data_IF_112165525842
#
_entry.id   IF_112165525842
#
_cell.length_a   1.000
_cell.length_b   1.000
_cell.length_c   1.000
_cell.angle_alpha   90.00
_cell.angle_beta   90.00
_cell.angle_gamma   90.00
#
_symmetry.space_group_name_H-M   'P 1'
#
loop_
_entity.id
_entity.type
_entity.pdbx_description
1 polymer ?
#
# COMPACT_ATOMS: atom_id res chain seq x y z
N UNK A 1 -31.68 5.71 8.69
CA UNK A 1 -30.78 5.39 7.44
C UNK A 1 -31.25 5.25 5.99
N UNK A 2 -32.50 5.06 6.01
CA UNK A 2 -32.61 5.11 4.48
C UNK A 2 -32.78 6.58 3.65
N UNK A 3 -32.69 7.53 4.49
CA UNK A 3 -32.87 9.02 3.29
C UNK A 3 -31.66 9.60 3.06
N UNK A 4 -30.48 9.25 3.59
CA UNK A 4 -29.18 10.41 3.06
C UNK A 4 -28.66 9.81 2.18
N UNK A 5 -28.59 8.39 1.95
CA UNK A 5 -28.26 7.94 0.51
C UNK A 5 -28.86 8.20 -0.85
N UNK A 6 -30.10 8.42 -0.44
CA UNK A 6 -30.99 9.29 -1.79
C UNK A 6 -30.92 11.20 -1.76
N UNK A 7 -30.24 11.44 -0.82
CA UNK A 7 -30.01 13.08 -1.35
C UNK A 7 -29.11 13.29 -1.56
N UNK A 8 -28.02 12.65 -2.26
CA UNK A 8 -26.92 13.04 -3.10
C UNK A 8 -26.88 12.80 -4.20
N UNK A 9 -26.31 13.61 -5.33
CA UNK A 9 -26.52 13.35 -7.01
C UNK A 9 -25.28 12.28 -7.31
N UNK A 10 -24.03 11.82 -5.97
CA UNK A 10 -23.08 11.05 -6.51
C UNK A 10 -22.89 10.33 -5.02
N UNK A 11 -22.39 9.06 -4.83
CA UNK A 11 -22.14 8.31 -3.57
C UNK A 11 -20.94 7.64 -3.63
N UNK A 12 -20.21 8.30 -2.89
CA UNK A 12 -19.07 7.57 -2.58
C UNK A 12 -19.10 6.33 -1.65
N UNK A 13 -18.79 5.35 -2.36
CA UNK A 13 -18.31 3.80 -2.22
C UNK A 13 -16.77 3.49 -1.64
N UNK A 14 -16.85 3.01 -0.51
CA UNK A 14 -15.93 2.48 0.41
C UNK A 14 -15.66 1.35 0.78
N UNK A 15 -15.13 0.33 -0.62
CA UNK A 15 -14.97 -1.22 -0.41
C UNK A 15 -13.42 -1.15 -0.36
N UNK A 16 -12.87 -1.22 0.79
CA UNK A 16 -11.85 -1.66 0.78
C UNK A 16 -11.49 -3.02 1.06
N UNK A 17 -10.89 -3.44 -0.01
CA UNK A 17 -10.14 -5.36 -0.45
C UNK A 17 -9.11 -5.43 0.78
N UNK A 18 -9.07 -6.30 1.61
CA UNK A 18 -7.83 -6.85 2.69
C UNK A 18 -6.73 -7.91 1.81
N UNK A 19 -5.47 -6.46 1.76
CA UNK A 19 -4.27 -7.08 1.02
C UNK A 19 -3.93 -7.67 1.99
N UNK A 20 -3.94 -9.10 1.77
CA UNK A 20 -3.08 -10.06 2.47
C UNK A 20 -1.80 -10.15 2.10
N UNK A 21 -0.98 -10.46 3.30
CA UNK A 21 0.84 -10.82 3.29
C UNK A 21 0.62 -12.60 2.24
N UNK A 22 1.71 -12.27 1.51
CA UNK A 22 1.82 -13.38 1.22
C UNK A 22 0.58 -13.70 -0.29
N UNK A 23 -0.01 -13.11 -0.66
CA UNK A 23 -0.67 -13.11 -1.85
C UNK A 23 -0.27 -12.28 -2.89
N UNK A 24 -0.26 -12.41 -4.22
CA UNK A 24 -0.01 -11.47 -5.22
C UNK A 24 -1.10 -10.82 -5.36
N UNK A 25 -1.90 -10.50 -4.79
CA UNK A 25 -3.40 -9.77 -5.64
C UNK A 25 -4.59 -9.88 -4.22
N UNK A 26 -5.38 -8.60 -4.23
CA UNK A 26 -6.38 -9.00 -3.18
C UNK A 26 -7.67 -9.80 -4.36
N UNK A 27 -8.74 -9.82 -3.19
CA UNK A 27 -9.77 -10.40 -4.26
C UNK A 27 -10.94 -9.00 -4.30
N UNK A 28 -11.30 -8.69 -5.54
CA UNK A 28 -12.04 -7.14 -5.70
C UNK A 28 -13.39 -7.88 -6.03
N UNK A 29 -14.01 -9.21 -6.13
CA UNK A 29 -15.27 -9.43 -6.03
C UNK A 29 -16.04 -8.55 -5.40
N UNK A 30 -16.05 -7.94 -4.00
CA UNK A 30 -16.92 -7.16 -3.97
C UNK A 30 -16.84 -5.98 -4.18
N UNK A 31 -15.89 -5.12 -5.15
CA UNK A 31 -15.85 -3.96 -5.57
C UNK A 31 -16.63 -4.29 -6.83
N UNK A 32 -16.84 -5.40 -8.05
CA UNK A 32 -17.72 -5.74 -9.01
C UNK A 32 -19.36 -5.36 -8.41
N UNK A 33 -19.46 -6.67 -7.31
CA UNK A 33 -20.86 -6.99 -6.99
C UNK A 33 -21.74 -5.44 -6.75
N UNK A 34 -20.34 -4.52 -5.86
CA UNK A 34 -21.23 -2.70 -5.16
C UNK A 34 -21.08 -2.11 -6.14
N UNK A 35 -20.14 -2.17 -7.12
CA UNK A 35 -20.56 -0.83 -8.45
C UNK A 35 -21.73 -1.74 -9.78
N UNK A 36 -22.03 -2.56 -9.72
CA UNK A 36 -22.80 -3.37 -10.65
C UNK A 36 -24.15 -3.42 -9.80
N UNK A 37 -24.50 -3.31 -8.61
CA UNK A 37 -25.51 -3.51 -7.91
C UNK A 37 -25.72 -1.81 -7.49
N UNK A 38 -24.65 -0.92 -7.17
CA UNK A 38 -24.98 0.36 -7.40
C UNK A 38 -25.84 1.07 -8.64
N UNK A 39 -25.32 0.67 -9.61
CA UNK A 39 -25.42 0.44 -11.26
C UNK A 39 -26.62 0.41 -11.28
N UNK A 40 -27.29 -0.78 -11.38
CA UNK A 40 -28.59 -1.24 -11.09
C UNK A 40 -29.75 -0.45 -9.97
N UNK A 41 -29.20 -0.37 -9.08
CA UNK A 41 -30.19 0.57 -8.31
C UNK A 41 -30.43 1.91 -8.50
N UNK A 42 -29.18 2.75 -9.07
CA UNK A 42 -29.17 4.32 -9.45
C UNK A 42 -30.18 3.92 -10.91
N UNK A 43 -29.82 3.53 -11.71
CA UNK A 43 -30.26 3.66 -13.35
C UNK A 43 -32.13 3.39 -12.80
N UNK A 44 -32.47 2.81 -11.67
CA UNK A 44 -34.16 2.83 -11.29
C UNK A 44 -34.42 3.35 -10.22
N UNK A 45 -33.49 4.54 -9.75
CA UNK A 45 -33.90 5.36 -8.67
C UNK A 45 -34.99 6.21 -9.49
N UNK A 46 -35.67 7.15 -8.83
CA UNK A 46 -36.53 8.06 -9.12
C UNK A 46 -35.77 9.65 -9.26
N UNK A 47 -34.74 10.02 -8.35
CA UNK A 47 -33.72 10.65 -8.24
C UNK A 47 -32.53 9.89 -9.03
N UNK A 48 -31.64 10.43 -9.83
CA UNK A 48 -30.91 9.83 -10.95
C UNK A 48 -29.46 10.21 -9.72
N UNK A 49 -28.52 8.94 -9.22
CA UNK A 49 -27.66 9.06 -8.62
C UNK A 49 -26.29 8.27 -9.59
N UNK A 50 -25.42 8.50 -8.79
CA UNK A 50 -24.21 7.92 -9.22
C UNK A 50 -22.66 7.48 -8.48
N UNK A 51 -21.94 6.32 -8.47
CA UNK A 51 -21.32 5.83 -8.02
C UNK A 51 -19.44 6.79 -8.08
N UNK A 52 -19.14 6.85 -6.84
CA UNK A 52 -17.69 7.30 -6.71
C UNK A 52 -16.92 6.14 -6.12
N UNK A 53 -16.25 5.73 -6.86
CA UNK A 53 -15.29 4.64 -6.04
C UNK A 53 -14.08 5.09 -5.22
N UNK A 54 -14.27 4.43 -3.67
CA UNK A 54 -13.14 5.01 -2.96
C UNK A 54 -12.06 4.06 -2.72
N UNK A 55 -10.95 4.07 -2.97
CA UNK A 55 -10.12 2.90 -2.89
C UNK A 55 -9.22 3.41 -1.66
N UNK A 56 -8.25 2.05 -1.16
CA UNK A 56 -8.21 1.97 0.31
C UNK A 56 -7.10 2.93 0.35
N UNK A 57 -6.70 3.74 1.48
CA UNK A 57 -5.55 4.78 1.70
C UNK A 57 -4.38 4.23 2.43
N UNK A 58 -4.54 2.89 3.79
CA UNK A 58 -3.78 2.69 4.85
C UNK A 58 -3.80 1.15 4.53
N UNK A 59 -2.78 1.02 5.62
CA UNK A 59 -2.65 -0.56 5.73
C UNK A 59 -3.32 -0.91 6.84
N UNK A 60 -4.04 -2.32 6.80
CA UNK A 60 -4.97 -2.79 7.87
C UNK A 60 -4.45 -3.14 8.90
N UNK A 61 -2.75 -3.57 8.90
CA UNK A 61 -1.89 -4.06 10.03
C UNK A 61 -1.87 -2.31 10.76
N UNK A 62 -1.79 -1.44 10.67
CA UNK A 62 -1.57 -0.11 11.17
C UNK A 62 -3.17 0.15 12.51
N UNK A 63 -3.99 -0.82 11.95
CA UNK A 63 -5.19 -0.71 12.86
C UNK A 63 -5.62 -2.38 13.27
N UNK A 64 -4.25 -3.03 13.76
CA UNK A 64 -4.15 -4.17 14.47
C UNK A 64 -4.70 -5.25 13.49
N UNK A 65 -4.88 -5.74 12.23
CA UNK A 65 -5.40 -6.74 11.81
C UNK A 65 -4.17 -7.35 11.19
N UNK A 66 -4.03 -8.71 11.72
CA UNK A 66 -2.51 -9.59 11.68
C UNK A 66 -2.68 -9.48 10.29
N UNK A 67 -1.19 -9.97 9.65
CA UNK A 67 -1.10 -10.57 8.36
C UNK A 67 -1.92 -9.64 6.81
N UNK A 68 -1.88 -8.07 7.00
CA UNK A 68 -2.36 -7.22 6.35
C UNK A 68 -0.76 -6.51 5.55
N UNK A 69 -0.79 -6.02 4.47
CA UNK A 69 0.11 -5.27 4.40
C UNK A 69 -0.82 -4.14 3.36
N UNK A 70 -0.21 -3.12 2.98
CA UNK A 70 -0.89 -2.24 2.26
C UNK A 70 -0.73 -2.54 0.82
N UNK A 71 -2.09 -2.06 0.23
CA UNK A 71 -2.12 -2.46 -1.76
C UNK A 71 -1.10 -2.29 -2.25
N UNK A 72 -1.04 -3.16 -3.13
CA UNK A 72 0.30 -2.70 -4.18
C UNK A 72 0.03 -2.19 -5.32
N UNK A 73 0.97 -0.94 -6.12
CA UNK A 73 0.47 -0.58 -7.22
C UNK A 73 -0.52 -1.14 -8.31
N UNK A 74 -0.66 -2.26 -8.44
CA UNK A 74 -1.18 -3.05 -9.29
C UNK A 74 -2.66 -3.35 -8.68
N UNK A 75 -2.74 -3.42 -7.65
CA UNK A 75 -3.97 -3.77 -7.15
C UNK A 75 -4.92 -2.02 -7.18
N UNK A 76 -3.90 -1.10 -6.44
CA UNK A 76 -4.21 0.09 -6.70
C UNK A 76 -4.71 0.68 -8.26
N UNK A 77 -4.13 0.51 -9.09
CA UNK A 77 -4.37 0.55 -10.44
C UNK A 77 -5.99 -0.28 -11.23
N UNK A 78 -6.14 -1.19 -10.61
CA UNK A 78 -7.05 -2.33 -11.00
C UNK A 78 -8.38 -2.14 -10.63
N UNK A 79 -8.55 -1.73 -8.99
CA UNK A 79 -9.32 -1.71 -8.30
C UNK A 79 -10.33 -0.02 -8.91
N UNK A 80 -9.27 1.11 -9.32
CA UNK A 80 -9.69 2.06 -9.71
C UNK A 80 -10.10 2.09 -10.79
N UNK A 81 -9.74 1.49 -12.19
CA UNK A 81 -10.03 1.02 -13.87
C UNK A 81 -11.50 -0.06 -13.89
N UNK A 82 -11.54 -1.15 -12.72
CA UNK A 82 -12.64 -2.17 -12.25
C UNK A 82 -13.55 -0.90 -12.11
N UNK A 83 -13.52 -0.40 -11.20
CA UNK A 83 -14.80 0.19 -10.63
C UNK A 83 -15.26 1.11 -11.60
N UNK A 84 -14.59 1.27 -12.44
CA UNK A 84 -14.86 2.18 -14.10
C UNK A 84 -15.62 2.17 -14.90
N UNK A 85 -15.14 0.39 -14.87
CA UNK A 85 -15.97 -0.47 -15.91
C UNK A 85 -16.84 -0.78 -15.72
N UNK A 86 -17.07 -1.27 -14.15
CA UNK A 86 -18.41 -1.69 -13.49
C UNK A 86 -19.56 -0.76 -12.96
N UNK A 87 -19.44 0.34 -13.67
CA UNK A 87 -20.27 2.12 -13.80
C UNK A 87 -20.13 2.75 -12.58
N UNK A 88 -18.96 2.27 -12.27
CA UNK A 88 -18.83 3.84 -11.20
C UNK A 88 -18.10 5.24 -12.35
N UNK A 89 -18.35 6.39 -12.14
CA UNK A 89 -18.60 7.54 -12.91
C UNK A 89 -17.38 8.33 -12.22
N UNK A 90 -16.71 8.05 -10.98
CA UNK A 90 -15.68 8.83 -10.88
C UNK A 90 -14.75 7.82 -9.68
N UNK A 91 -13.79 8.32 -9.50
CA UNK A 91 -12.70 7.68 -8.09
C UNK A 91 -12.54 8.84 -7.07
N UNK A 92 -12.25 8.68 -5.81
CA UNK A 92 -11.93 8.83 -4.90
C UNK A 92 -10.29 8.78 -4.07
N UNK A 93 -9.27 9.72 -4.31
CA UNK A 93 -8.60 9.15 -3.96
C UNK A 93 -8.39 9.79 -2.47
N UNK A 94 -7.78 8.59 -1.55
CA UNK A 94 -7.24 8.96 -0.60
C UNK A 94 -6.18 10.18 -0.07
N UNK A 95 -6.89 10.83 0.41
CA UNK A 95 -6.41 12.69 0.92
C UNK A 95 -5.19 12.39 1.59
N UNK A 96 -4.74 11.46 1.65
CA UNK A 96 -3.36 10.91 2.96
C UNK A 96 -2.09 10.89 2.18
N UNK A 97 -1.02 11.48 2.30
CA UNK A 97 -0.29 11.07 2.44
C UNK A 97 0.61 10.46 2.84
N UNK A 98 1.04 9.00 3.35
CA UNK A 98 1.61 8.56 3.88
C UNK A 98 2.86 7.91 3.45
N UNK A 99 4.24 9.21 3.73
CA UNK A 99 4.91 8.77 2.70
C UNK A 99 6.21 7.32 3.43
N UNK A 100 5.83 6.69 4.43
CA UNK A 100 5.72 5.52 4.72
C UNK A 100 5.68 4.68 3.69
N UNK A 101 4.56 4.49 3.14
CA UNK A 101 4.35 3.29 1.83
C UNK A 101 4.50 4.31 0.51
N UNK A 102 5.31 3.91 -0.32
CA UNK A 102 5.82 4.06 -1.49
C UNK A 102 5.36 3.58 -2.35
N UNK A 103 4.03 2.55 -2.47
CA UNK A 103 2.77 2.37 -3.18
C UNK A 103 2.09 3.56 -3.28
N UNK A 104 1.68 4.40 -2.46
CA UNK A 104 0.94 5.73 -1.59
C UNK A 104 1.79 6.85 -2.10
N UNK A 105 3.16 7.12 -1.63
CA UNK A 105 3.76 8.01 -2.06
C UNK A 105 4.46 8.05 -3.43
N UNK A 106 4.53 7.35 -4.14
CA UNK A 106 4.85 7.06 -5.67
C UNK A 106 4.57 6.62 -6.79
N UNK A 107 3.19 5.31 -6.35
CA UNK A 107 2.11 4.69 -6.96
C UNK A 107 0.59 5.75 -7.32
N UNK A 108 0.18 6.95 -6.30
CA UNK A 108 -0.84 7.73 -6.36
C UNK A 108 -0.52 9.29 -6.75
N UNK A 109 0.88 9.42 -7.46
CA UNK A 109 0.90 10.65 -8.34
C UNK A 109 1.35 9.99 -9.65
N UNK A 110 1.15 8.66 -10.01
CA UNK A 110 1.41 7.89 -11.03
C UNK A 110 -0.10 7.82 -11.13
N UNK A 111 -0.56 7.15 -10.68
CA UNK A 111 -1.95 6.53 -10.96
C UNK A 111 -3.09 8.01 -11.50
N UNK A 112 -2.92 8.67 -10.79
CA UNK A 112 -3.54 10.30 -10.77
C UNK A 112 -3.50 10.59 -12.19
N UNK A 113 -2.36 10.65 -12.96
CA UNK A 113 -1.87 10.70 -14.02
C UNK A 113 -2.35 10.14 -15.03
N UNK A 114 -2.16 8.79 -14.72
CA UNK A 114 -3.00 7.79 -15.77
C UNK A 114 -4.68 8.33 -16.07
N UNK A 115 -5.26 8.12 -14.74
CA UNK A 115 -6.79 8.34 -14.51
C UNK A 115 -7.29 9.76 -14.95
N UNK A 116 -5.94 10.76 -15.15
CA UNK A 116 -6.10 12.45 -15.57
C UNK A 116 -6.20 12.24 -17.11
N UNK A 117 -5.17 11.67 -17.56
CA UNK A 117 -5.05 11.16 -18.94
C UNK A 117 -6.09 10.83 -19.16
N UNK A 118 -6.68 9.28 -18.97
CA UNK A 118 -8.21 8.49 -19.49
C UNK A 118 -9.15 9.31 -18.68
N UNK A 119 -9.32 10.63 -18.95
CA UNK A 119 -10.69 11.58 -18.04
C UNK A 119 -11.34 11.46 -19.33
N UNK A 120 -10.69 12.09 -19.85
CA UNK A 120 -11.78 12.69 -21.42
C UNK A 120 -12.35 11.47 -22.07
N UNK A 121 -11.25 10.05 -22.44
CA UNK A 121 -12.33 9.16 -22.52
C UNK A 121 -12.94 8.60 -22.24
N UNK A 122 -13.36 8.66 -20.22
CA UNK A 122 -14.38 8.23 -19.75
C UNK A 122 -15.43 8.76 -19.85
N UNK A 123 -15.43 9.91 -19.84
CA UNK A 123 -16.16 11.67 -20.47
C UNK A 123 -16.58 11.23 -21.76
N UNK A 124 -16.20 10.43 -22.70
CA UNK A 124 -16.97 10.21 -24.51
C UNK A 124 -18.07 8.85 -24.00
N UNK A 125 -18.12 9.36 -25.34
CA UNK A 125 -19.34 8.61 -26.15
C UNK A 125 -18.68 7.00 -25.98
N UNK A 126 -20.00 5.71 -25.75
CA UNK A 126 -19.24 4.29 -26.15
C UNK A 126 -18.58 4.25 -27.27
N UNK A 127 -18.17 3.26 -27.57
CA UNK A 127 -17.67 2.99 -28.85
C UNK A 127 -18.60 2.31 -29.45
N UNK A 128 -18.78 2.44 -31.22
CA UNK A 128 -19.45 1.71 -32.00
C UNK A 128 -18.92 0.35 -31.78
N UNK A 129 -17.68 -0.06 -31.43
CA UNK A 129 -16.58 -1.75 -31.74
C UNK A 129 -16.78 -1.64 -30.04
N UNK A 130 -17.21 -2.98 -29.68
CA UNK A 130 -17.34 -3.08 -28.36
C UNK A 130 -16.65 -4.64 -28.40
N UNK A 131 -15.92 -5.01 -27.27
CA UNK A 131 -15.93 -6.68 -27.18
C UNK A 131 -16.66 -7.65 -26.96
N UNK A 132 -16.93 -8.59 -27.40
CA UNK A 132 -17.70 -9.31 -27.46
C UNK A 132 -17.41 -10.38 -26.10
N UNK A 133 -19.03 -10.51 -25.62
CA UNK A 133 -18.75 -10.70 -24.28
C UNK A 133 -18.06 -12.30 -23.64
N UNK A 134 -17.24 -12.11 -22.67
CA UNK A 134 -16.82 -13.17 -22.28
C UNK A 134 -17.44 -12.76 -20.43
N UNK A 135 -17.73 -14.58 -20.46
CA UNK A 135 -17.63 -14.59 -18.75
C UNK A 135 -16.84 -14.22 -17.65
N UNK A 136 -16.44 -14.00 -17.93
CA UNK A 136 -14.70 -14.06 -17.24
C UNK A 136 -14.54 -12.63 -17.09
N UNK A 137 -14.71 -12.09 -18.29
CA UNK A 137 -14.46 -10.21 -18.51
C UNK A 137 -15.08 -9.65 -17.70
N UNK A 138 -14.73 -8.32 -17.68
CA UNK A 138 -15.70 -6.94 -17.29
C UNK A 138 -14.72 -6.01 -18.34
N UNK A 139 -15.57 -5.11 -19.05
CA UNK A 139 -15.40 -4.91 -20.23
C UNK A 139 -15.82 -3.11 -20.85
N UNK A 140 -14.96 -2.60 -21.17
CA UNK A 140 -16.12 -1.51 -21.22
C UNK A 140 -15.44 -0.73 -22.83
N UNK A 141 -15.70 -0.01 -23.64
CA UNK A 141 -15.30 0.42 -24.70
C UNK A 141 -16.14 2.37 -25.38
N UNK A 142 -15.18 2.86 -25.41
CA UNK A 142 -15.06 4.58 -26.01
C UNK A 142 -14.37 4.99 -27.08
N UNK A 143 -14.73 6.06 -27.57
CA UNK A 143 -14.71 6.48 -28.68
C UNK A 143 -14.25 7.87 -28.12
N UNK A 144 -12.79 7.77 -28.52
CA UNK A 144 -12.49 9.44 -28.21
C UNK A 144 -11.43 9.99 -29.03
N UNK A 145 -11.25 11.39 -29.90
CA UNK A 145 -11.03 11.45 -30.53
C UNK A 145 -10.51 10.75 -32.02
N UNK A 146 -11.32 10.06 -32.68
CA UNK A 146 -11.61 8.92 -33.43
C UNK A 146 -10.62 7.80 -33.45
N UNK A 147 -9.99 7.82 -32.03
CA UNK A 147 -9.41 6.50 -31.46
C UNK A 147 -10.72 5.50 -30.43
N UNK A 148 -10.26 4.14 -30.82
CA UNK A 148 -11.00 3.18 -29.63
C UNK A 148 -10.30 3.31 -28.85
N UNK A 149 -10.99 3.56 -27.35
CA UNK A 149 -10.27 2.70 -25.96
C UNK A 149 -11.27 1.42 -25.71
N UNK A 150 -10.10 0.56 -25.56
CA UNK A 150 -10.86 -0.92 -24.81
C UNK A 150 -10.24 -1.34 -23.79
N UNK A 151 -11.55 -0.66 -22.37
CA UNK A 151 -10.99 -0.99 -20.98
C UNK A 151 -11.41 -2.61 -20.47
N UNK A 152 -10.58 -3.67 -20.23
CA UNK A 152 -11.16 -4.91 -19.99
C UNK A 152 -10.13 -5.69 -18.55
N UNK A 153 -11.03 -6.43 -17.84
CA UNK A 153 -10.82 -6.82 -16.45
C UNK A 153 -10.46 -8.39 -16.61
N UNK A 154 -9.79 -9.30 -16.22
CA UNK A 154 -9.95 -10.51 -15.87
C UNK A 154 -10.61 -10.07 -14.45
N UNK A 155 -11.87 -10.49 -14.47
CA UNK A 155 -13.38 -10.44 -13.07
C UNK A 155 -12.98 -12.01 -12.18
N UNK A 156 -12.03 -12.99 -12.19
CA UNK A 156 -11.27 -13.60 -11.44
C UNK A 156 -10.16 -13.64 -10.36
N UNK A 157 -10.25 -14.54 -9.59
CA UNK A 157 -9.24 -14.45 -8.64
C UNK A 157 -7.97 -16.13 -9.31
N UNK A 158 -7.57 -15.64 -10.14
CA UNK A 158 -7.21 -16.61 -10.62
C UNK A 158 -6.30 -16.12 -12.40
N UNK A 159 -5.36 -16.50 -12.67
CA UNK A 159 -4.71 -16.16 -13.91
C UNK A 159 -5.51 -17.04 -15.00
N UNK A 160 -5.47 -16.24 -15.77
CA UNK A 160 -6.40 -16.52 -17.43
C UNK A 160 -5.72 -16.01 -18.58
N UNK A 161 -5.78 -17.04 -19.58
CA UNK A 161 -5.60 -16.74 -21.32
C UNK A 161 -7.33 -16.84 -21.61
N UNK A 162 -7.08 -15.71 -22.27
CA UNK A 162 -8.38 -15.30 -22.71
C UNK A 162 -8.49 -14.92 -24.44
N UNK A 163 -9.11 -15.05 -25.36
CA UNK A 163 -8.79 -14.73 -26.57
C UNK A 163 -9.80 -13.82 -26.62
N UNK A 164 -9.71 -12.32 -26.66
CA UNK A 164 -10.46 -10.60 -26.80
C UNK A 164 -10.61 -11.00 -28.50
N UNK A 165 -12.10 -10.96 -28.53
CA UNK A 165 -12.91 -10.70 -29.90
C UNK A 165 -13.32 -9.22 -30.14
N UNK A 166 -12.86 -7.92 -31.04
CA UNK A 166 -13.98 -7.32 -31.17
C UNK A 166 -14.02 -6.76 -32.28
N UNK A 167 -14.98 -7.30 -32.93
CA UNK A 167 -15.34 -7.46 -34.40
C UNK A 167 -15.62 -5.91 -35.28
N UNK A 168 -14.83 -6.13 -36.14
CA UNK A 168 -14.34 -4.91 -37.28
C UNK A 168 -13.23 -4.30 -36.89
N UNK A 169 -12.52 -4.32 -35.64
CA UNK A 169 -11.37 -3.35 -35.15
C UNK A 169 -9.69 -3.68 -36.09
N UNK A 170 -10.16 -4.78 -36.73
CA UNK A 170 -8.93 -5.24 -38.21
C UNK A 170 -9.01 -4.43 -39.16
N UNK A 171 -10.43 -3.50 -39.62
CA UNK A 171 -10.45 -2.81 -40.41
C UNK A 171 -9.62 -1.49 -39.86
N UNK A 172 -9.32 -1.04 -38.78
CA UNK A 172 -9.00 0.20 -38.05
C UNK A 172 -7.49 0.16 -37.75
N UNK A 173 -7.21 -0.83 -37.25
CA UNK A 173 -5.88 -1.67 -36.92
C UNK A 173 -5.79 -2.86 -36.78
N UNK A 174 -4.23 -2.98 -37.07
CA UNK A 174 -3.52 -4.13 -36.93
C UNK A 174 -3.18 -4.34 -35.65
N UNK A 175 -2.66 -3.10 -35.06
CA UNK A 175 -2.04 -3.74 -33.42
C UNK A 175 -3.11 -2.87 -32.19
N UNK A 176 -2.67 -2.80 -31.22
CA UNK A 176 -3.41 -1.99 -29.78
C UNK A 176 -2.67 -2.00 -29.19
N UNK A 177 -1.97 -0.47 -29.05
CA UNK A 177 -0.53 -0.23 -27.78
C UNK A 177 -2.02 -0.29 -27.11
N UNK A 178 -1.05 -0.70 -25.36
CA UNK A 178 -1.48 -1.09 -24.28
C UNK A 178 -0.69 0.44 -23.23
N UNK A 179 -2.18 0.99 -23.14
CA UNK A 179 -1.75 2.40 -22.40
C UNK A 179 -0.65 1.75 -20.63
N UNK A 180 0.13 2.89 -20.57
CA UNK A 180 0.83 2.48 -19.49
C UNK A 180 1.40 1.27 -19.48
N UNK A 181 1.95 0.24 -20.26
CA UNK A 181 2.83 -0.98 -20.66
C UNK A 181 3.83 -1.08 -21.78
N UNK A 182 4.01 0.05 -22.46
CA UNK A 182 4.95 0.43 -22.91
C UNK A 182 5.00 -1.08 -24.21
N UNK A 183 3.85 -1.27 -24.38
CA UNK A 183 3.68 -2.87 -25.50
C UNK A 183 2.48 -2.28 -26.25
N UNK A 184 2.56 -3.49 -27.31
CA UNK A 184 1.15 -3.50 -28.39
C UNK A 184 0.73 -5.08 -28.21
N UNK A 185 -0.53 -5.18 -28.66
CA UNK A 185 -1.15 -6.95 -28.76
C UNK A 185 -1.29 -6.70 -30.31
N UNK A 186 -0.48 -7.35 -31.11
CA UNK A 186 -0.98 -8.06 -32.81
C UNK A 186 -2.27 -8.57 -32.84
N UNK A 187 -3.25 -8.39 -33.39
CA UNK A 187 -4.56 -8.71 -34.29
C UNK A 187 -4.46 -9.32 -35.35
N UNK A 188 -5.05 -10.55 -35.14
CA UNK A 188 -5.50 -11.80 -35.65
C UNK A 188 -6.88 -11.58 -36.16
N UNK A 189 -7.16 -10.73 -37.35
CA UNK A 189 -7.68 -11.05 -37.81
C UNK A 189 -8.30 -9.54 -36.74
N UNK A 190 -9.96 -9.77 -36.26
CA UNK A 190 -10.87 -9.24 -35.34
C UNK A 190 -10.63 -9.35 -33.99
N UNK A 191 -9.62 -10.44 -33.32
CA UNK A 191 -9.47 -10.57 -32.10
C UNK A 191 -7.69 -10.87 -32.15
N UNK A 192 -7.65 -11.03 -30.54
CA UNK A 192 -6.13 -11.46 -29.84
C UNK A 192 -6.20 -12.07 -28.99
N UNK A 193 -5.26 -12.47 -28.53
CA UNK A 193 -4.77 -13.59 -27.38
C UNK A 193 -4.52 -12.50 -26.01
N UNK A 194 -4.68 -12.57 -24.85
CA UNK A 194 -4.02 -12.21 -23.62
C UNK A 194 -4.15 -12.64 -22.65
N UNK A 195 -2.67 -12.99 -21.78
CA UNK A 195 -3.09 -13.30 -20.72
C UNK A 195 -2.78 -12.42 -19.41
N UNK A 196 -3.94 -12.48 -18.50
CA UNK A 196 -4.08 -11.68 -17.30
C UNK A 196 -3.89 -12.40 -16.30
N UNK A 197 -3.48 -11.44 -15.24
CA UNK A 197 -3.44 -12.09 -13.66
C UNK A 197 -4.90 -11.84 -13.20
N UNK A 198 -4.63 -11.90 -11.82
CA UNK A 198 -5.69 -11.66 -11.28
C UNK A 198 -6.56 -10.31 -10.97
N UNK A 199 -7.94 -9.80 -11.15
CA UNK A 199 -8.23 -8.78 -11.42
C UNK A 199 -7.05 -7.51 -12.17
N UNK A 200 -6.10 -8.06 -12.83
CA UNK A 200 -5.81 -7.05 -13.61
C UNK A 200 -6.86 -6.10 -14.67
N UNK A 201 -6.30 -5.40 -14.93
CA UNK A 201 -6.77 -4.27 -15.66
C UNK A 201 -5.64 -3.70 -16.70
N UNK A 202 -6.07 -4.33 -18.34
CA UNK A 202 -5.66 -3.49 -19.43
C UNK A 202 -6.60 -2.87 -20.16
N UNK A 203 -5.53 -1.52 -20.43
CA UNK A 203 -6.40 -0.54 -21.73
C UNK A 203 -5.38 -0.56 -22.98
N UNK A 204 -6.65 -1.38 -24.33
CA UNK A 204 -6.13 -1.21 -25.13
C UNK A 204 -6.48 0.13 -26.17
N UNK A 205 -5.65 0.76 -27.02
CA UNK A 205 -6.21 1.87 -27.67
C UNK A 205 -5.76 1.63 -29.50
N UNK A 206 -5.94 2.42 -30.12
CA UNK A 206 -5.84 2.08 -31.66
C UNK A 206 -5.41 3.33 -31.92
N UNK A 207 -5.15 4.34 -31.06
CA UNK A 207 -4.41 5.32 -30.75
C UNK A 207 -3.18 5.52 -30.92
N UNK A 208 -1.64 5.29 -31.95
CA UNK A 208 -0.84 5.68 -32.49
C UNK A 208 0.78 5.72 -31.94
N UNK A 209 -0.21 7.03 -30.92
CA UNK A 209 0.81 7.95 -30.18
C UNK A 209 1.12 7.53 -28.87
N UNK A 210 2.25 7.46 -28.55
CA UNK A 210 2.53 7.33 -26.99
C UNK A 210 1.45 7.74 -26.10
N UNK A 211 1.22 7.49 -25.14
CA UNK A 211 0.87 7.75 -24.16
C UNK A 211 1.77 9.43 -23.35
N UNK A 212 2.86 8.43 -23.22
CA UNK A 212 3.64 9.60 -22.45
C UNK A 212 3.89 9.19 -21.00
N UNK A 213 3.01 8.75 -20.79
CA UNK A 213 2.50 8.24 -19.31
C UNK A 213 3.98 6.95 -18.84
N UNK A 214 4.61 6.77 -17.76
CA UNK A 214 5.12 6.05 -17.21
C UNK A 214 4.84 5.02 -16.84
N UNK A 215 5.83 3.51 -17.93
CA UNK A 215 5.03 1.83 -17.72
C UNK A 215 4.64 1.58 -15.88
N UNK A 216 3.30 1.13 -15.80
CA UNK A 216 3.10 0.23 -14.64
C UNK A 216 4.45 -0.42 -14.53
N UNK A 217 5.23 -1.15 -15.13
CA UNK A 217 6.32 -1.97 -15.05
C UNK A 217 7.68 -0.96 -14.42
N UNK A 218 7.68 0.20 -14.62
CA UNK A 218 8.68 1.50 -13.99
C UNK A 218 8.20 1.85 -12.64
N UNK A 219 7.22 2.42 -12.48
CA UNK A 219 6.60 2.39 -11.03
C UNK A 219 6.51 1.69 -10.34
N UNK A 220 6.49 -0.04 -10.57
CA UNK A 220 6.64 -1.28 -9.44
C UNK A 220 7.94 -0.96 -9.22
N UNK A 221 8.91 -0.85 -10.22
CA UNK A 221 10.34 -1.10 -9.94
C UNK A 221 11.16 0.04 -9.21
N UNK A 222 10.56 1.00 -9.42
CA UNK A 222 10.47 2.18 -8.23
C UNK A 222 10.13 2.16 -6.79
N UNK A 223 8.92 1.94 -6.92
CA UNK A 223 8.31 1.31 -5.44
C UNK A 223 9.13 -0.16 -4.60
N UNK A 224 9.75 -0.87 -5.71
CA UNK A 224 10.27 -2.24 -4.73
C UNK A 224 11.84 -1.59 -4.46
N UNK A 225 12.56 -0.81 -5.31
CA UNK A 225 13.76 -0.31 -4.99
C UNK A 225 13.92 0.59 -3.61
N UNK A 226 12.36 1.43 -3.70
CA UNK A 226 12.55 2.24 -2.34
C UNK A 226 12.16 1.92 -0.91
N UNK A 227 10.97 0.48 -1.26
CA UNK A 227 10.87 -0.77 -0.26
C UNK A 227 12.32 -1.00 0.02
N UNK A 228 13.49 -1.24 -0.78
CA UNK A 228 14.57 -2.06 -0.62
C UNK A 228 15.72 -1.37 -0.05
N UNK A 229 15.50 -0.03 0.12
CA UNK A 229 16.10 0.89 -0.07
C UNK A 229 16.45 0.97 1.99
N UNK A 230 14.89 0.85 2.19
CA UNK A 230 14.46 0.83 4.04
C UNK A 230 15.07 -0.41 4.32
N UNK A 231 15.81 -1.37 4.21
CA UNK A 231 15.91 -2.56 4.26
C UNK A 231 17.72 -2.08 4.57
N UNK A 232 17.96 -1.67 5.80
CA UNK A 232 19.89 -1.28 6.08
C UNK A 232 20.73 -2.23 6.30
N UNK A 233 21.14 -2.49 5.23
CA UNK A 233 22.75 -3.84 4.96
C UNK A 233 23.13 -4.00 6.44
N UNK A 234 22.73 -5.28 6.67
CA UNK A 234 22.98 -6.50 7.96
C UNK A 234 22.41 -5.52 9.70
N UNK A 235 21.18 -4.51 9.55
CA UNK A 235 20.21 -4.37 10.13
C UNK A 235 19.21 -5.95 10.68
N UNK A 236 19.29 -6.06 11.65
CA UNK A 236 18.81 -7.67 12.36
C UNK A 236 17.22 -7.79 12.41
N UNK A 237 16.81 -6.56 12.83
CA UNK A 237 15.76 -6.43 13.19
C UNK A 237 14.73 -5.55 12.22
N UNK A 238 14.86 -5.61 10.93
CA UNK A 238 14.29 -5.27 9.92
C UNK A 238 13.27 -5.91 9.42
N UNK A 239 11.73 -5.21 9.54
CA UNK A 239 10.82 -6.35 8.86
C UNK A 239 10.06 -4.97 7.76
N UNK A 240 9.46 -5.20 6.75
CA UNK A 240 8.85 -4.32 6.00
C UNK A 240 7.42 -4.32 6.31
N UNK A 241 6.79 -5.26 6.79
CA UNK A 241 5.47 -6.07 7.61
C UNK A 241 5.55 -6.64 8.74
N UNK A 242 4.40 -6.22 9.84
CA UNK A 242 4.43 -6.43 10.68
C UNK A 242 4.44 -8.31 10.63
N UNK A 243 5.64 -8.56 11.86
CA UNK A 243 5.58 -9.82 12.10
C UNK A 243 6.68 -10.79 10.70
N UNK A 244 7.18 -10.20 9.79
CA UNK A 244 7.91 -10.86 8.83
C UNK A 244 9.14 -11.19 8.82
N UNK A 245 9.63 -10.68 10.31
CA UNK A 245 11.40 -11.38 11.24
C UNK A 245 11.35 -11.01 12.71
N UNK A 246 10.66 -9.74 13.40
CA UNK A 246 10.87 -10.02 14.85
C UNK A 246 9.51 -9.91 15.33
N UNK A 247 9.13 -9.64 16.46
CA UNK A 247 7.87 -9.43 17.08
C UNK A 247 8.64 -8.25 18.24
N UNK A 248 7.44 -7.06 18.02
CA UNK A 248 7.79 -5.72 18.73
C UNK A 248 6.65 -5.92 20.12
N UNK A 249 7.19 -5.41 21.17
CA UNK A 249 6.28 -5.10 22.66
C UNK A 249 6.80 -4.10 23.12
N UNK A 250 5.73 -3.74 23.93
CA UNK A 250 6.15 -2.08 25.18
C UNK A 250 5.20 -2.08 25.92
N UNK A 251 5.77 -1.77 27.43
CA UNK A 251 5.24 -1.62 28.43
C UNK A 251 4.05 -0.76 28.39
N UNK A 252 3.58 0.18 27.29
CA UNK A 252 2.81 1.17 26.95
C UNK A 252 2.93 1.53 25.93
N UNK A 253 1.52 1.59 24.63
CA UNK A 253 1.63 2.52 23.58
C UNK A 253 0.06 3.26 23.76
N UNK A 254 0.60 4.47 23.42
CA UNK A 254 -0.28 5.97 23.21
C UNK A 254 -1.76 5.17 22.31
N UNK A 255 -1.59 4.52 20.93
CA UNK A 255 -2.01 3.96 20.28
C UNK A 255 -2.87 2.69 20.34
N UNK A 256 -3.52 2.30 21.29
CA UNK A 256 -4.27 1.36 21.21
C UNK A 256 -5.45 1.06 20.63
N UNK A 257 -5.42 0.73 19.30
CA UNK A 257 -6.71 0.84 18.61
C UNK A 257 -7.78 -0.31 18.73
N UNK A 258 -7.34 -1.65 18.32
CA UNK A 258 -7.42 -3.31 18.46
C UNK A 258 -6.90 -3.83 19.66
N UNK A 259 -5.34 -3.96 19.30
CA UNK A 259 -4.22 -4.75 19.79
C UNK A 259 -3.00 -3.85 20.70
N UNK A 260 -2.48 -4.42 22.08
CA UNK A 260 -1.53 -3.34 22.77
C UNK A 260 -0.47 -3.10 22.03
N UNK A 261 0.28 -3.99 21.02
CA UNK A 261 0.94 -4.44 20.26
C UNK A 261 0.72 -3.41 18.86
N UNK A 262 -0.26 -2.34 18.26
CA UNK A 262 -0.59 -1.73 17.33
C UNK A 262 -0.02 -0.67 17.23
N UNK A 263 0.58 -1.14 15.44
CA UNK A 263 1.75 -0.68 14.95
C UNK A 263 3.44 -0.50 15.30
N UNK A 264 3.58 -0.98 16.60
CA UNK A 264 4.97 -1.21 17.14
C UNK A 264 6.08 -1.51 16.59
N UNK A 265 5.57 -2.09 15.23
CA UNK A 265 6.68 -2.84 14.22
C UNK A 265 7.39 -1.94 13.75
N UNK A 266 6.25 -0.46 13.39
CA UNK A 266 6.84 0.76 12.68
C UNK A 266 8.79 1.15 12.78
N UNK A 267 8.97 0.98 14.41
CA UNK A 267 9.99 1.24 15.30
C UNK A 267 11.26 0.29 14.14
N UNK A 268 10.76 -0.85 13.55
CA UNK A 268 12.14 -1.51 12.96
C UNK A 268 11.79 -1.77 11.13
N UNK A 269 10.84 -0.67 10.91
CA UNK A 269 10.53 -0.77 9.07
C UNK A 269 11.52 0.18 8.46
N UNK A 270 12.90 -0.09 8.67
CA UNK A 270 13.48 1.28 8.69
C UNK A 270 13.15 2.72 7.90
N UNK A 271 12.33 3.49 8.50
CA UNK A 271 11.84 4.31 8.55
C UNK A 271 12.16 5.71 9.60
N UNK A 272 12.93 6.29 9.16
CA UNK A 272 13.45 7.58 10.44
C UNK A 272 12.40 8.83 10.28
N UNK A 273 11.49 8.71 10.79
CA UNK A 273 10.58 10.04 11.22
C UNK A 273 11.54 11.27 11.77
N UNK A 274 11.21 12.39 10.74
CA UNK A 274 12.01 13.52 11.13
C UNK A 274 10.22 14.59 11.67
N UNK A 275 11.06 15.36 12.83
CA UNK A 275 9.89 16.54 13.48
C UNK A 275 9.20 17.30 12.58
N UNK A 276 8.86 16.87 11.42
CA UNK A 276 8.25 17.71 10.71
C UNK A 276 6.77 16.62 9.98
N UNK A 277 7.28 15.54 10.57
CA UNK A 277 6.19 14.47 9.34
C UNK A 277 5.25 14.15 10.02
N UNK A 278 4.06 13.64 9.41
CA UNK A 278 2.30 13.92 10.43
C UNK A 278 2.55 12.43 10.38
N UNK A 279 2.38 11.76 11.57
CA UNK A 279 2.98 10.22 12.06
C UNK A 279 1.69 9.55 12.80
N UNK A 280 0.67 9.39 12.89
CA UNK A 280 -0.47 8.67 13.24
C UNK A 280 -0.19 7.50 14.05
N UNK A 281 0.62 6.55 13.10
CA UNK A 281 0.62 5.11 13.53
C UNK A 281 1.98 5.02 12.94
N UNK A 282 3.18 5.59 12.76
CA UNK A 282 4.50 5.32 12.22
C UNK A 282 5.34 5.27 13.40
N UNK A 283 5.07 6.04 14.65
CA UNK A 283 5.95 5.96 15.83
C UNK A 283 5.62 5.39 16.94
N UNK A 284 6.31 4.73 17.80
CA UNK A 284 6.05 4.50 19.05
C UNK A 284 5.85 5.45 19.60
N UNK A 285 4.99 5.39 20.71
CA UNK A 285 4.38 6.63 22.13
C UNK A 285 4.48 5.67 22.98
N UNK A 286 5.14 6.13 24.06
CA UNK A 286 4.72 5.73 25.44
C UNK A 286 3.55 6.23 26.10
N UNK A 287 2.47 5.88 27.01
CA UNK A 287 1.65 6.67 27.69
C UNK A 287 2.28 7.48 28.72
N UNK A 288 1.81 8.43 28.66
CA UNK A 288 2.30 9.42 29.95
C UNK A 288 2.20 9.11 30.93
N UNK A 289 1.51 8.34 31.48
CA UNK A 289 1.94 7.87 33.18
C UNK A 289 2.86 6.41 33.24
N UNK A 290 2.84 6.22 32.05
CA UNK A 290 4.15 5.12 32.30
C UNK A 290 5.41 5.47 32.57
N UNK A 291 6.02 5.86 33.77
CA UNK A 291 7.52 6.25 34.31
C UNK A 291 8.73 6.01 34.12
N UNK A 292 8.19 4.48 33.89
CA UNK A 292 9.40 3.45 33.13
C UNK A 292 9.34 3.03 31.76
N UNK A 293 9.02 3.27 30.92
CA UNK A 293 8.45 3.16 29.73
C UNK A 293 9.47 2.11 28.90
N UNK A 294 8.65 0.97 28.37
CA UNK A 294 10.06 -0.18 27.80
C UNK A 294 9.31 -0.40 26.46
N UNK A 295 10.71 -0.16 25.13
CA UNK A 295 9.97 -1.41 23.93
C UNK A 295 10.97 -2.19 23.54
N UNK A 296 10.04 -3.40 23.63
CA UNK A 296 11.01 -4.60 23.56
C UNK A 296 11.33 -5.28 21.59
N UNK A 297 12.38 -5.53 21.43
CA UNK A 297 12.43 -6.15 20.29
C UNK A 297 12.90 -7.48 20.39
N UNK A 298 12.36 -9.09 19.77
CA UNK A 298 12.55 -10.15 19.88
C UNK A 298 12.94 -10.89 18.36
N UNK A 299 13.54 -11.62 18.44
CA UNK A 299 14.03 -12.24 17.67
C UNK A 299 13.55 -13.64 17.91
N UNK A 300 13.32 -14.42 16.43
CA UNK A 300 12.96 -15.75 16.58
C UNK A 300 14.11 -16.67 16.92
N UNK A 301 15.11 -16.63 17.12
CA UNK A 301 16.37 -17.46 17.29
C UNK A 301 17.58 -16.05 17.99
N UNK A 302 18.20 -16.83 18.52
CA UNK A 302 19.80 -16.12 19.57
C UNK A 302 20.56 -15.67 18.14
N UNK A 303 20.47 -14.47 18.03
CA UNK A 303 21.22 -13.48 17.12
C UNK A 303 22.66 -13.00 18.42
N UNK A 304 23.80 -12.96 17.53
CA UNK A 304 25.35 -12.46 18.16
C UNK A 304 24.71 -10.37 17.73
N UNK A 305 24.51 -9.70 19.05
CA UNK A 305 24.55 -8.45 18.60
C UNK A 305 25.72 -7.75 19.05
N UNK A 306 26.38 -6.73 18.56
CA UNK A 306 26.82 -5.68 18.86
C UNK A 306 26.85 -4.09 18.65
N UNK A 307 26.04 -3.91 18.42
CA UNK A 307 25.47 -2.21 18.01
C UNK A 307 23.68 -2.37 17.69
N UNK A 308 23.69 -1.17 18.76
CA UNK A 308 22.29 -0.75 18.16
C UNK A 308 21.94 1.04 18.32
N UNK A 309 21.29 1.09 17.07
CA UNK A 309 20.96 2.23 16.93
C UNK A 309 19.37 2.91 16.97
N UNK A 310 19.34 3.99 17.67
CA UNK A 310 18.19 4.75 18.19
C UNK A 310 18.04 6.25 17.62
N UNK A 311 16.89 6.00 17.12
CA UNK A 311 16.22 7.12 16.78
C UNK A 311 14.70 7.98 17.63
N UNK A 312 15.27 8.52 18.52
CA UNK A 312 14.09 9.11 19.10
C UNK A 312 13.46 9.76 17.99
N UNK A 313 12.20 9.65 18.11
CA UNK A 313 11.37 11.01 17.50
C UNK A 313 11.45 12.82 18.44
N UNK A 314 11.62 13.54 17.32
CA UNK A 314 11.54 14.77 18.26
C UNK A 314 12.58 14.51 19.74
N UNK A 315 13.38 14.14 19.72
CA UNK A 315 14.58 13.95 20.56
C UNK A 315 13.84 14.04 22.09
N UNK A 316 13.00 13.37 22.00
CA UNK A 316 11.68 12.59 23.27
C UNK A 316 12.99 11.91 24.24
N UNK A 317 13.41 11.20 23.94
CA UNK A 317 14.43 10.49 24.74
C UNK A 317 15.56 11.03 25.41
N UNK A 318 15.87 10.97 26.73
CA UNK A 318 16.90 11.66 27.75
C UNK A 318 17.83 10.74 28.41
N UNK A 319 17.55 9.67 29.01
CA UNK A 319 17.88 8.95 30.23
C UNK A 319 17.29 7.63 29.82
N UNK A 320 18.65 6.55 28.96
CA UNK A 320 17.61 5.07 29.46
C UNK A 320 18.79 4.36 29.05
N UNK A 321 18.76 2.56 29.27
CA UNK A 321 19.42 1.74 28.79
C UNK A 321 19.66 1.08 27.70
N UNK A 322 19.94 0.48 26.83
CA UNK A 322 20.21 -0.61 26.54
C UNK A 322 20.15 -2.07 26.61
N UNK A 323 19.12 -2.90 26.86
CA UNK A 323 19.17 -4.12 27.19
C UNK A 323 19.15 -5.30 26.20
N UNK A 324 19.74 -6.43 26.49
CA UNK A 324 19.75 -7.72 26.32
C UNK A 324 19.47 -8.57 27.19
N UNK A 325 18.58 -9.37 26.73
CA UNK A 325 18.06 -10.59 27.43
C UNK A 325 19.37 -11.63 27.33
N UNK A 326 19.81 -12.28 28.97
CA UNK A 326 20.85 -13.04 28.71
C UNK A 326 20.59 -13.88 29.69
N UNK A 327 20.86 -14.80 29.40
CA UNK A 327 20.86 -15.91 30.79
C UNK A 327 19.72 -15.76 31.81
N UNK A 328 18.63 -15.58 30.64
CA UNK A 328 17.21 -15.28 31.74
C UNK A 328 16.81 -14.06 32.19
N UNK A 329 18.24 -13.12 32.48
CA UNK A 329 18.42 -11.62 32.95
C UNK A 329 18.72 -10.66 31.89
N UNK A 330 17.87 -9.38 32.29
CA UNK A 330 17.89 -8.26 31.07
C UNK A 330 19.37 -7.63 31.90
N UNK A 331 20.42 -7.83 30.63
CA UNK A 331 21.87 -6.69 31.10
C UNK A 331 21.58 -5.15 30.55
N UNK A 332 22.30 -4.52 30.97
CA UNK A 332 22.54 -3.43 30.09
C UNK A 332 23.96 -3.40 29.66
N UNK A 333 23.81 -3.31 28.52
CA UNK A 333 24.92 -3.45 27.53
C UNK A 333 25.54 -2.18 27.05
N UNK A 334 25.01 -0.93 26.74
CA UNK A 334 24.78 0.33 26.93
C UNK A 334 24.05 1.35 28.04
N UNK A 335 24.28 2.23 28.43
CA UNK A 335 23.44 3.60 29.00
C UNK A 335 23.87 5.08 29.03
N UNK A 336 22.66 5.69 28.69
CA UNK A 336 23.55 6.96 28.29
C UNK A 336 22.42 8.13 29.03
N UNK A 337 22.85 9.30 29.41
CA UNK A 337 22.17 10.16 30.48
C UNK A 337 22.48 11.67 29.57
N UNK A 338 21.28 12.45 30.17
CA UNK A 338 20.90 13.80 29.58
C UNK A 338 21.29 13.64 28.33
N UNK A 339 20.80 13.28 27.36
CA UNK A 339 20.74 12.89 25.90
C UNK A 339 19.76 14.25 25.25
N UNK A 340 19.94 14.16 24.00
CA UNK A 340 18.61 14.58 23.67
C UNK A 340 19.17 15.03 21.74
N UNK A 341 19.65 13.74 21.52
CA UNK A 341 19.78 13.64 20.28
C UNK A 341 19.10 12.91 19.26
N UNK A 342 18.74 13.43 17.91
CA UNK A 342 18.00 12.82 16.77
C UNK A 342 18.34 11.44 16.37
N UNK A 343 19.71 10.91 17.00
CA UNK A 343 19.94 9.47 16.76
C UNK A 343 21.21 9.25 17.43
N UNK A 344 20.94 7.83 18.03
CA UNK A 344 22.17 7.67 19.06
C UNK A 344 22.43 6.08 18.35
N UNK A 345 23.92 6.05 18.50
CA UNK A 345 25.05 4.82 18.49
C UNK A 345 25.24 4.04 19.51
N UNK A 346 24.72 2.76 19.77
CA UNK A 346 25.44 2.15 21.13
C UNK A 346 26.51 1.05 20.25
N UNK A 347 27.32 0.74 20.87
CA UNK A 347 28.63 -0.09 20.58
C UNK A 347 29.12 -1.00 21.99
N UNK A 348 28.65 -1.93 21.70
CA UNK A 348 29.01 -2.98 22.52
C UNK A 348 30.16 -4.19 22.47
N UNK A 349 30.34 -5.24 23.30
CA UNK A 349 30.79 -6.06 23.07
C UNK A 349 29.76 -7.40 22.83
N UNK A 350 29.85 -8.34 21.84
CA UNK A 350 29.52 -9.18 21.17
C UNK A 350 28.37 -10.00 22.46
N UNK A 351 27.38 -9.59 22.13
CA UNK A 351 26.52 -10.50 22.65
C UNK A 351 25.57 -11.26 22.04
N UNK A 352 25.02 -12.95 22.79
CA UNK A 352 24.51 -13.21 22.63
C UNK A 352 23.01 -13.23 22.82
N UNK A 353 22.00 -12.98 22.26
CA UNK A 353 20.45 -12.86 22.74
C UNK A 353 18.98 -13.14 21.67
N UNK A 354 18.77 -13.63 22.61
CA UNK A 354 17.26 -13.07 21.44
C UNK A 354 16.12 -12.24 21.64
N UNK A 355 16.17 -11.16 22.73
CA UNK A 355 15.63 -10.08 22.74
C UNK A 355 16.51 -8.76 22.98
N UNK A 356 16.34 -7.82 22.44
CA UNK A 356 16.45 -6.23 23.14
C UNK A 356 15.36 -5.37 23.43
N UNK A 357 15.83 -4.98 24.60
CA UNK A 357 14.73 -3.79 24.83
C UNK A 357 15.77 -2.21 25.05
N UNK A 358 14.58 -1.23 24.64
CA UNK A 358 15.11 -0.01 25.60
C UNK A 358 14.35 0.27 26.48
N UNK A 359 14.81 0.60 28.06
CA UNK A 359 14.77 1.10 28.93
C UNK A 359 14.67 2.13 29.36
N UNK A 360 13.48 3.23 29.32
CA UNK A 360 13.59 4.62 29.79
C UNK A 360 13.36 4.74 30.73
N UNK A 361 14.03 5.80 31.42
CA UNK A 361 14.00 6.53 32.68
C UNK A 361 14.03 7.77 32.16
N UNK A 362 14.09 8.69 31.82
CA UNK A 362 13.68 9.69 31.56
C UNK A 362 13.58 10.25 30.15
N UNK A 363 12.57 11.04 29.90
CA UNK A 363 12.21 12.15 28.70
C UNK A 363 12.57 13.66 28.48
N UNK A 364 12.48 13.80 27.26
CA UNK A 364 12.50 15.77 27.44
C UNK A 364 10.97 16.25 27.37
N UNK A 365 10.20 15.16 26.74
CA UNK A 365 8.70 15.53 26.62
C UNK A 365 7.74 15.28 27.44
N UNK A 366 6.42 14.61 26.87
CA UNK A 366 5.64 14.16 27.82
C UNK A 366 5.78 12.38 27.86
N UNK A 367 6.00 11.94 27.17
CA UNK A 367 6.01 10.74 27.25
C UNK A 367 7.36 10.33 26.55
N UNK A 368 7.76 8.87 26.14
CA UNK A 368 8.85 8.02 25.60
C UNK A 368 8.49 8.39 23.45
N UNK A 369 8.86 8.62 22.53
CA UNK A 369 8.62 8.70 21.12
C UNK A 369 9.61 8.27 20.27
N UNK A 370 9.75 7.30 19.66
CA UNK A 370 10.98 5.63 18.51
C UNK A 370 10.14 5.97 17.54
N UNK A 371 11.44 6.19 16.48
CA UNK A 371 11.01 6.11 15.33
C UNK A 371 11.45 4.93 14.83
N UNK A 372 12.45 5.04 15.01
CA UNK A 372 13.21 3.64 14.09
C UNK A 372 14.19 2.77 15.42
N UNK A 373 14.89 1.58 15.77
CA UNK A 373 15.53 0.44 16.65
C UNK A 373 16.37 0.31 15.24
N UNK A 374 17.81 -0.05 14.86
CA UNK A 374 18.60 -0.60 13.88
C UNK A 374 19.00 -1.41 14.90
N UNK A 375 19.31 -3.08 14.41
CA UNK A 375 20.16 -4.15 15.64
C UNK A 375 21.43 -4.70 14.50
N UNK A 376 22.05 -4.62 14.67
CA UNK A 376 23.52 -5.01 14.08
C UNK A 376 24.78 -5.95 14.80
N UNK A 377 24.83 -7.04 13.92
CA UNK A 377 25.93 -7.71 14.49
C UNK A 377 27.52 -7.50 14.82
N UNK A 378 28.33 -8.04 14.77
CA UNK A 378 29.58 -7.46 15.02
C UNK A 378 30.28 -7.37 13.70
N UNK A 379 31.48 -5.81 13.47
CA UNK A 379 31.61 -5.93 12.44
C UNK A 379 32.83 -7.01 12.19
N UNK A 380 32.74 -7.04 10.93
CA UNK A 380 33.84 -8.10 10.31
C UNK A 380 35.34 -7.60 10.01
#
# INVERSE_FOLDING_TARGET
MRAFALCADINGIHLFPQAVKGKPHSDFSKVIDAMEGAKVIYDNAEHKQNAAYFHQGFNYGDFGNMNNRIPNYREYRDQNLLSLICGSHGVINYNWRADIYPELAIGMPALTKELTYLSEVFLSPDSKLAISPVKELRAMSKEFSGNHYFFVCNAQMKDAEINISIPGISKLAKKLNVISEGRSVALNGDSFSEKFYPYEVHVYTTCADNSGLETVSSICARIDKANEEKRKPGNLAFELNEGDSVAVTASSNQIPLRRPDNALWHVVDGVNFKRTDFELNGVWHSKPEDKTPWIEIRFPEQKSIAKVIVYPYKQSLKDYSVQGFVNGNWVDLDKVTGKNDECLTHKFAPVTTDRVRLLISAVNGKCAEVSEIEIYGPEK
#
